data_IF_520930238141
#
_entry.id   IF_520930238141
#
_cell.length_a   1.000
_cell.length_b   1.000
_cell.length_c   1.000
_cell.angle_alpha   90.00
_cell.angle_beta   90.00
_cell.angle_gamma   90.00
#
_symmetry.space_group_name_H-M   'P 1'
#
loop_
_entity.id
_entity.type
_entity.pdbx_description
1 polymer ?
#
# COMPACT_ATOMS: atom_id res chain seq x y z
N UNK A 1 -10.76 10.05 -8.47
CA UNK A 1 -9.15 10.74 -8.54
C UNK A 1 -8.52 9.61 -9.00
N UNK A 2 -7.60 10.05 -9.79
CA UNK A 2 -6.31 8.82 -10.15
C UNK A 2 -5.56 8.62 -9.12
N UNK A 3 -5.12 7.34 -9.02
CA UNK A 3 -3.97 7.22 -8.17
C UNK A 3 -2.85 8.42 -7.73
N UNK A 4 -2.26 8.53 -8.85
CA UNK A 4 -1.20 10.12 -8.25
C UNK A 4 -2.01 11.13 -7.46
N UNK A 5 -3.21 11.25 -7.93
CA UNK A 5 -4.25 12.77 -7.44
C UNK A 5 -3.89 12.34 -5.71
N UNK A 6 -4.31 10.94 -5.49
CA UNK A 6 -4.17 10.57 -3.89
C UNK A 6 -2.43 11.15 -3.31
N UNK A 7 -1.89 10.31 -4.01
CA UNK A 7 -0.32 10.27 -3.57
C UNK A 7 0.21 11.90 -3.26
N UNK A 8 -0.48 12.89 -4.61
CA UNK A 8 0.21 14.29 -4.47
C UNK A 8 -0.76 14.93 -3.20
N UNK A 9 -2.15 14.39 -2.85
CA UNK A 9 -3.10 15.14 -2.20
C UNK A 9 -2.09 14.75 -0.24
N UNK A 10 -1.87 13.15 -0.22
CA UNK A 10 -1.04 12.96 0.67
C UNK A 10 0.33 13.84 1.03
N UNK A 11 1.04 14.22 -0.41
CA UNK A 11 2.43 15.07 0.26
C UNK A 11 2.48 16.60 0.73
N UNK A 12 0.91 16.81 0.10
CA UNK A 12 0.37 17.98 0.37
C UNK A 12 0.23 17.82 1.84
N UNK A 13 -0.93 17.20 2.78
CA UNK A 13 -1.24 16.60 4.00
C UNK A 13 -0.16 16.86 4.70
N UNK A 14 1.17 15.80 4.44
CA UNK A 14 2.29 16.05 5.24
C UNK A 14 2.84 17.37 4.78
N UNK A 15 2.78 18.40 3.96
CA UNK A 15 3.77 19.52 4.06
C UNK A 15 2.92 20.37 4.82
N UNK A 16 1.86 20.49 4.63
CA UNK A 16 0.67 21.60 5.62
C UNK A 16 0.93 20.96 6.95
N UNK A 17 1.26 19.99 7.16
CA UNK A 17 1.51 19.52 8.40
C UNK A 17 2.58 20.02 9.41
N UNK A 18 3.71 19.53 8.29
CA UNK A 18 5.06 20.46 8.67
C UNK A 18 5.04 21.80 9.16
N UNK A 19 4.61 22.95 7.83
CA UNK A 19 4.47 23.70 7.87
C UNK A 19 3.58 24.22 8.82
N UNK A 20 2.37 23.66 9.86
CA UNK A 20 1.73 24.06 10.66
C UNK A 20 2.43 24.33 12.12
N UNK A 21 3.38 22.73 12.10
CA UNK A 21 4.09 22.68 12.96
C UNK A 21 5.02 23.92 13.47
N UNK A 22 6.01 24.34 12.55
CA UNK A 22 6.98 25.41 12.52
C UNK A 22 6.40 26.90 12.37
N UNK A 23 4.82 26.73 12.30
CA UNK A 23 4.09 27.94 12.51
C UNK A 23 3.99 28.25 13.69
N UNK A 24 3.75 26.74 14.94
CA UNK A 24 3.46 26.70 15.86
C UNK A 24 4.44 26.46 16.81
N UNK A 25 5.52 26.01 16.22
CA UNK A 25 6.74 26.03 17.13
C UNK A 25 7.03 26.33 18.97
N UNK A 26 6.67 27.79 19.04
CA UNK A 26 7.19 27.95 19.92
C UNK A 26 5.96 27.66 20.79
N UNK A 27 4.97 27.05 20.72
CA UNK A 27 3.57 26.28 21.21
C UNK A 27 4.03 24.86 21.16
N UNK A 28 5.12 24.24 20.75
CA UNK A 28 5.33 23.27 21.44
C UNK A 28 6.11 23.12 22.51
N UNK A 29 5.85 21.86 23.62
CA UNK A 29 6.15 21.70 25.48
C UNK A 29 7.61 21.70 25.15
N UNK A 30 8.24 21.80 25.65
CA UNK A 30 9.76 21.19 26.47
C UNK A 30 9.61 20.65 28.02
N UNK A 31 9.31 19.29 28.03
CA UNK A 31 9.15 17.98 27.24
C UNK A 31 8.19 17.95 25.97
N UNK A 32 8.21 17.01 25.66
CA UNK A 32 7.48 16.85 24.60
C UNK A 32 7.42 15.24 25.12
N UNK A 33 5.24 15.02 25.04
CA UNK A 33 4.87 13.66 25.44
C UNK A 33 5.03 12.83 23.79
N UNK A 34 5.68 11.72 23.78
CA UNK A 34 6.23 10.59 22.88
C UNK A 34 5.08 9.50 23.17
N UNK A 35 4.98 9.02 24.14
CA UNK A 35 3.99 7.95 24.32
C UNK A 35 2.76 8.32 25.60
N UNK A 36 1.59 7.10 25.11
CA UNK A 36 0.62 7.49 25.97
C UNK A 36 -0.03 6.06 26.91
N UNK A 37 -0.47 6.86 27.81
CA UNK A 37 -1.09 4.87 28.59
C UNK A 37 -2.45 4.56 28.06
N UNK A 38 -3.00 3.77 28.55
CA UNK A 38 -4.24 3.26 28.18
C UNK A 38 -5.32 4.29 28.36
N UNK A 39 -5.45 5.34 29.28
CA UNK A 39 -6.34 6.18 29.66
C UNK A 39 -6.30 7.44 28.19
N UNK A 40 -4.87 7.43 28.17
CA UNK A 40 -4.99 8.63 27.31
C UNK A 40 -3.80 9.65 27.87
N UNK A 41 -3.25 9.89 28.83
CA UNK A 41 -2.59 10.72 29.56
C UNK A 41 -0.92 10.49 28.81
N UNK A 42 0.03 11.36 28.76
CA UNK A 42 1.18 11.12 28.14
C UNK A 42 2.04 10.24 29.56
N UNK A 43 2.42 9.35 29.25
CA UNK A 43 3.21 8.75 30.43
C UNK A 43 4.84 8.46 30.29
N UNK A 44 5.43 8.95 28.79
CA UNK A 44 6.84 9.31 28.53
C UNK A 44 6.72 10.63 27.74
N UNK A 45 7.85 11.26 27.81
CA UNK A 45 8.54 12.72 27.43
C UNK A 45 10.14 12.49 26.91
N UNK A 46 9.94 13.03 26.25
CA UNK A 46 11.57 13.32 25.24
C UNK A 46 11.98 14.77 25.13
N UNK A 47 12.79 15.51 25.03
CA UNK A 47 13.45 16.60 24.89
C UNK A 47 12.77 17.12 23.55
N UNK A 48 12.78 18.47 23.60
CA UNK A 48 11.63 19.03 22.70
C UNK A 48 13.04 19.22 20.98
N UNK A 49 12.69 18.83 20.02
CA UNK A 49 13.21 18.58 18.63
C UNK A 49 12.27 18.33 17.98
N UNK A 50 12.70 19.02 16.49
CA UNK A 50 12.07 18.84 14.96
C UNK A 50 11.51 17.85 15.49
N UNK A 51 12.59 16.83 14.89
CA UNK A 51 12.14 15.00 14.73
C UNK A 51 11.07 14.26 15.96
N UNK A 52 11.48 14.91 17.04
CA UNK A 52 10.59 14.13 18.30
C UNK A 52 9.01 14.72 17.99
N UNK A 53 8.88 16.21 17.42
CA UNK A 53 7.55 16.60 17.54
C UNK A 53 6.60 16.33 16.01
N UNK A 54 7.93 15.64 15.15
CA UNK A 54 6.92 15.48 13.78
C UNK A 54 7.50 13.98 13.36
N UNK A 55 7.59 13.03 14.48
CA UNK A 55 8.13 11.61 13.95
C UNK A 55 6.75 11.16 13.44
N UNK A 56 5.76 10.77 13.73
CA UNK A 56 4.69 10.57 13.51
C UNK A 56 4.16 11.04 11.57
N UNK A 57 4.68 12.30 11.68
CA UNK A 57 4.31 12.83 9.99
C UNK A 57 5.81 12.08 9.20
N UNK A 58 6.38 12.04 9.51
CA UNK A 58 7.72 10.98 9.03
C UNK A 58 7.42 9.72 8.60
N UNK A 59 6.75 9.19 9.99
CA UNK A 59 6.39 8.15 9.91
C UNK A 59 5.21 7.84 8.40
N UNK A 60 4.00 8.34 8.32
CA UNK A 60 3.47 8.47 7.54
C UNK A 60 3.82 8.96 5.72
N UNK A 61 5.07 9.45 5.74
CA UNK A 61 6.13 9.67 4.67
C UNK A 61 6.53 8.58 3.89
N UNK A 62 7.34 7.44 4.89
CA UNK A 62 7.82 6.48 4.87
C UNK A 62 6.65 5.64 3.81
N UNK A 63 5.48 5.18 5.15
CA UNK A 63 4.44 4.49 4.07
C UNK A 63 3.94 5.21 2.51
N UNK A 64 3.60 6.58 2.69
CA UNK A 64 3.15 6.65 1.32
C UNK A 64 4.37 6.52 0.71
N UNK A 65 5.37 6.32 0.66
CA UNK A 65 6.44 5.25 -0.52
C UNK A 65 6.25 4.51 -0.70
N UNK A 66 6.61 3.54 0.89
CA UNK A 66 7.09 2.31 0.79
C UNK A 66 5.04 0.96 -0.19
N UNK A 67 4.61 1.63 0.81
CA UNK A 67 3.31 1.14 0.30
C UNK A 67 2.96 0.97 -1.22
N UNK A 68 2.61 2.35 -1.91
CA UNK A 68 2.98 1.80 -3.53
C UNK A 68 3.82 0.89 -3.95
N UNK A 69 5.24 0.36 -3.75
CA UNK A 69 6.42 0.15 -4.22
C UNK A 69 5.78 -1.76 -3.64
N UNK A 70 4.64 -2.28 -2.86
CA UNK A 70 4.25 -2.92 -2.96
C UNK A 70 2.97 -3.42 -3.52
N UNK A 71 2.28 -2.11 -4.38
CA UNK A 71 1.40 -2.70 -5.63
C UNK A 71 2.43 -3.19 -7.21
N UNK A 72 2.39 -4.07 -7.49
CA UNK A 72 3.05 -4.36 -9.48
C UNK A 72 2.20 -3.46 -10.06
N UNK A 73 3.91 -2.80 -11.15
CA UNK A 73 3.25 -1.68 -11.97
C UNK A 73 2.43 -2.18 -13.36
N UNK A 74 1.61 -1.68 -13.61
CA UNK A 74 0.58 -2.11 -14.62
C UNK A 74 0.94 -2.93 -15.73
N UNK A 75 2.21 -2.19 -16.18
CA UNK A 75 2.88 -2.58 -17.01
C UNK A 75 3.39 -4.12 -16.80
N UNK A 76 3.58 -4.55 -15.82
CA UNK A 76 4.21 -6.11 -15.38
C UNK A 76 2.74 -6.96 -16.24
N UNK A 77 1.73 -6.70 -16.30
CA UNK A 77 0.85 -7.61 -17.16
C UNK A 77 0.77 -7.37 -18.58
N UNK A 78 1.40 -7.03 -19.15
CA UNK A 78 1.95 -7.36 -20.65
C UNK A 78 3.28 -7.24 -21.10
N UNK A 79 3.86 -7.53 -19.97
CA UNK A 79 5.51 -7.50 -20.19
C UNK A 79 5.42 -9.36 -20.73
N UNK A 80 6.11 -9.55 -21.80
CA UNK A 80 6.11 -10.86 -22.32
C UNK A 80 7.69 -11.57 -22.20
N UNK A 81 7.77 -12.56 -21.77
CA UNK A 81 9.56 -13.32 -21.98
C UNK A 81 9.78 -13.91 -23.30
N UNK A 82 10.89 -14.08 -23.89
CA UNK A 82 11.34 -15.06 -24.63
C UNK A 82 11.42 -16.26 -23.80
N UNK A 83 10.45 -17.20 -24.42
CA UNK A 83 10.29 -18.66 -24.00
C UNK A 83 10.52 -19.41 -25.49
N UNK A 84 11.46 -20.90 -25.03
CA UNK A 84 10.96 -21.82 -26.30
C UNK A 84 9.90 -21.77 -26.69
N UNK A 85 9.36 -21.65 -28.68
CA UNK A 85 8.48 -21.86 -28.48
C UNK A 85 7.64 -23.61 -28.76
N UNK A 86 8.16 -24.03 -28.61
CA UNK A 86 7.98 -25.55 -28.81
C UNK A 86 7.28 -26.00 -27.60
N UNK A 87 7.56 -24.87 -26.25
CA UNK A 87 7.23 -25.63 -24.55
C UNK A 87 6.20 -24.52 -24.03
N UNK A 88 6.65 -23.19 -25.14
CA UNK A 88 5.34 -21.86 -24.53
C UNK A 88 4.28 -22.07 -24.47
N UNK A 89 3.47 -21.45 -23.24
CA UNK A 89 2.25 -21.73 -22.93
C UNK A 89 1.61 -20.31 -24.17
N UNK A 90 0.48 -19.79 -24.21
CA UNK A 90 0.05 -18.40 -25.17
C UNK A 90 0.36 -17.89 -24.58
N UNK A 91 0.39 -16.53 -25.12
CA UNK A 91 0.28 -14.95 -24.35
C UNK A 91 -1.87 -14.87 -24.18
N UNK A 92 -2.14 -14.88 -23.22
CA UNK A 92 -3.65 -14.61 -23.20
C UNK A 92 -4.32 -13.32 -22.84
N UNK A 93 -4.63 -12.32 -24.14
CA UNK A 93 -5.25 -11.22 -24.02
C UNK A 93 -5.93 -10.63 -22.74
N UNK A 94 -7.22 -11.61 -22.38
CA UNK A 94 -7.97 -11.76 -21.61
C UNK A 94 -7.27 -11.67 -20.13
N UNK A 95 -6.35 -12.62 -20.00
CA UNK A 95 -5.32 -12.56 -18.91
C UNK A 95 -4.96 -11.51 -18.10
N UNK A 96 -4.18 -11.00 -19.52
CA UNK A 96 -3.34 -9.67 -19.59
C UNK A 96 -4.34 -8.40 -18.45
N UNK A 97 -5.52 -8.47 -19.35
CA UNK A 97 -6.23 -7.32 -19.16
C UNK A 97 -7.36 -7.14 -18.02
N UNK A 98 -7.54 -8.67 -17.63
CA UNK A 98 -7.63 -9.02 -15.77
C UNK A 98 -6.67 -8.63 -14.51
N UNK A 99 -5.05 -8.65 -14.91
CA UNK A 99 -4.52 -8.66 -14.22
C UNK A 99 -4.06 -6.75 -14.51
N UNK A 100 -4.19 -6.25 -15.62
CA UNK A 100 -4.25 -4.93 -15.68
C UNK A 100 -5.46 -4.03 -14.52
N UNK A 101 -6.67 -4.59 -14.54
CA UNK A 101 -7.91 -4.32 -14.52
C UNK A 101 -7.37 -4.91 -13.03
N UNK A 102 -7.20 -5.67 -12.46
CA UNK A 102 -7.09 -5.62 -10.96
C UNK A 102 -5.46 -5.28 -10.17
N UNK A 103 -4.12 -4.57 -10.59
CA UNK A 103 -3.55 -4.14 -10.28
C UNK A 103 -3.99 -2.66 -9.94
N UNK A 104 -4.60 -2.25 -11.32
CA UNK A 104 -5.39 -0.71 -11.26
C UNK A 104 -6.50 -0.11 -10.20
N UNK A 105 -7.03 -1.65 -9.58
CA UNK A 105 -8.43 -1.51 -8.44
C UNK A 105 -7.22 -1.65 -6.95
N UNK A 106 -6.39 -2.22 -7.57
CA UNK A 106 -5.71 -2.58 -6.37
C UNK A 106 -4.58 -1.21 -5.87
N UNK A 107 -3.48 -0.43 -7.01
CA UNK A 107 -3.26 0.56 -6.41
C UNK A 107 -3.93 2.06 -6.15
N UNK A 108 -5.50 1.84 -6.54
CA UNK A 108 -6.13 3.07 -6.06
C UNK A 108 -6.43 3.29 -4.96
N UNK A 109 -6.56 1.12 -4.92
CA UNK A 109 -7.25 1.12 -2.87
C UNK A 109 -5.76 1.54 -2.05
N UNK A 110 -4.97 1.03 -2.43
CA UNK A 110 -3.62 1.24 -1.92
C UNK A 110 -3.65 2.94 -1.41
N UNK A 111 -3.49 3.72 -2.83
CA UNK A 111 -3.22 4.96 -2.54
C UNK A 111 -4.22 5.95 -1.79
N UNK A 112 -5.60 5.16 -1.64
CA UNK A 112 -6.39 5.86 -0.79
C UNK A 112 -6.43 5.31 0.86
N UNK A 113 -5.70 4.09 1.28
CA UNK A 113 -5.46 3.72 2.43
C UNK A 113 -4.50 4.70 2.47
N UNK A 114 -3.27 5.33 2.00
CA UNK A 114 -2.28 6.15 2.01
C UNK A 114 -2.41 7.26 2.48
N UNK A 115 -3.61 7.77 1.73
CA UNK A 115 -3.82 9.27 1.88
C UNK A 115 -4.82 9.62 3.46
N UNK A 116 -5.34 8.67 3.59
CA UNK A 116 -6.26 7.96 4.89
C UNK A 116 -5.52 8.07 5.91
N UNK A 117 -4.82 6.92 6.03
CA UNK A 117 -4.00 6.80 7.24
C UNK A 117 -2.73 7.90 7.47
N UNK A 118 -2.46 8.56 6.06
CA UNK A 118 -1.53 9.47 6.45
C UNK A 118 -2.04 10.79 7.13
N UNK A 119 -3.07 11.24 6.91
CA UNK A 119 -4.03 12.16 7.72
C UNK A 119 -4.35 12.03 9.27
N UNK A 120 -4.81 10.51 9.52
CA UNK A 120 -4.61 9.98 10.42
C UNK A 120 -3.87 10.45 11.74
N UNK A 121 -2.52 10.07 10.87
CA UNK A 121 -1.30 10.35 12.39
C UNK A 121 -0.27 11.84 11.52
N UNK A 122 -0.81 12.75 11.12
CA UNK A 122 -0.57 14.00 10.84
C UNK A 122 -1.62 14.87 11.45
N UNK A 123 -3.01 14.45 12.18
CA UNK A 123 -3.92 15.21 13.17
C UNK A 123 -3.23 14.39 14.56
N UNK A 124 -3.05 13.35 14.77
CA UNK A 124 -2.49 12.47 15.59
C UNK A 124 -1.26 13.91 16.23
N UNK A 125 -0.50 13.73 15.65
CA UNK A 125 0.94 14.24 15.68
C UNK A 125 0.43 15.72 15.69
N UNK A 126 -0.39 16.39 15.44
CA UNK A 126 -1.14 17.83 15.58
C UNK A 126 -1.71 17.85 17.46
N UNK A 127 -2.58 16.98 16.78
CA UNK A 127 -3.37 17.23 18.36
C UNK A 127 -2.65 16.49 19.72
N UNK A 128 -1.42 15.89 19.66
CA UNK A 128 -0.93 15.65 20.98
C UNK A 128 0.42 16.15 21.48
N UNK A 129 1.08 17.50 20.47
CA UNK A 129 1.97 18.26 20.48
C UNK A 129 1.58 19.58 20.88
N UNK A 130 0.70 20.13 20.01
CA UNK A 130 0.34 21.32 20.43
C UNK A 130 -0.76 21.70 21.04
N UNK A 131 -0.49 22.01 22.35
CA UNK A 131 -1.44 22.11 24.14
C UNK A 131 -2.74 22.96 23.76
N UNK A 132 -2.17 24.11 22.96
CA UNK A 132 -3.67 24.85 22.94
C UNK A 132 -4.45 24.75 22.03
N UNK A 133 -4.72 23.11 21.10
CA UNK A 133 -5.51 22.58 20.38
C UNK A 133 -6.37 22.16 21.37
N UNK A 134 -7.51 22.04 21.83
CA UNK A 134 -8.14 20.77 22.69
C UNK A 134 -7.99 19.64 22.66
N UNK A 135 -7.37 18.91 23.17
CA UNK A 135 -7.14 17.38 22.84
C UNK A 135 -8.66 16.77 23.39
N UNK A 136 -9.44 16.59 22.74
CA UNK A 136 -10.55 15.45 22.43
C UNK A 136 -9.59 14.33 22.20
N UNK A 137 -9.39 13.37 23.06
CA UNK A 137 -9.33 12.21 22.88
C UNK A 137 -10.61 11.78 21.79
N UNK A 138 -11.38 11.32 22.10
CA UNK A 138 -13.03 11.68 21.14
C UNK A 138 -12.72 12.05 19.69
N UNK A 139 -11.83 12.66 19.07
CA UNK A 139 -11.20 12.84 18.01
C UNK A 139 -10.46 12.14 17.28
N UNK A 140 -9.77 11.66 18.16
CA UNK A 140 -8.89 11.05 17.23
C UNK A 140 -9.01 9.57 17.26
N UNK A 141 -9.56 9.13 18.52
CA UNK A 141 -10.59 7.96 18.97
C UNK A 141 -11.16 7.92 17.28
N UNK A 142 -12.56 8.72 17.49
CA UNK A 142 -13.42 8.97 16.13
C UNK A 142 -13.02 9.21 14.92
N UNK A 143 -11.63 9.44 14.51
CA UNK A 143 -10.41 9.36 13.62
C UNK A 143 -10.56 8.36 13.15
N UNK A 144 -9.67 7.59 13.95
CA UNK A 144 -9.23 6.12 14.12
C UNK A 144 -10.17 4.93 13.92
N UNK A 145 -11.40 4.95 13.92
CA UNK A 145 -12.30 4.22 14.09
C UNK A 145 -12.85 4.71 12.60
N UNK A 146 -13.34 6.05 12.15
CA UNK A 146 -13.82 6.13 10.76
C UNK A 146 -12.83 5.74 9.64
N UNK A 147 -11.36 5.91 10.10
CA UNK A 147 -10.65 4.82 9.21
C UNK A 147 -10.62 4.02 8.82
N UNK A 148 -10.43 2.67 10.12
CA UNK A 148 -10.83 1.61 10.30
C UNK A 148 -12.13 1.09 8.96
N UNK A 149 -13.41 1.60 9.20
CA UNK A 149 -14.26 1.28 8.82
C UNK A 149 -14.57 2.13 7.51
N UNK A 150 -14.34 2.97 7.10
CA UNK A 150 -13.87 3.32 5.92
C UNK A 150 -12.30 2.19 4.91
N UNK A 151 -11.55 1.46 5.36
CA UNK A 151 -10.76 0.50 5.11
C UNK A 151 -11.28 -0.75 4.99
N UNK A 152 -11.90 -0.94 5.97
CA UNK A 152 -12.72 -2.45 5.77
C UNK A 152 -13.92 -2.62 4.31
N UNK A 153 -14.77 -1.28 4.65
CA UNK A 153 -15.53 -0.87 3.33
C UNK A 153 -14.96 -0.80 2.20
N UNK A 154 -13.88 0.19 1.78
CA UNK A 154 -13.05 -0.28 0.63
C UNK A 154 -12.30 -1.68 0.20
N UNK A 155 -11.79 -2.41 0.91
CA UNK A 155 -11.79 -3.72 0.97
C UNK A 155 -12.43 -4.34 0.58
N UNK A 156 -14.25 -4.34 1.35
CA UNK A 156 -15.29 -5.16 0.43
C UNK A 156 -15.49 -4.95 -0.81
N UNK A 157 -15.74 -3.57 -0.82
CA UNK A 157 -15.58 -3.47 -2.16
C UNK A 157 -14.87 -3.48 -3.40
N UNK A 158 -13.12 -3.35 -2.91
CA UNK A 158 -12.38 -3.79 -3.84
C UNK A 158 -12.43 -5.31 -4.15
N UNK A 159 -12.98 -6.14 -3.60
CA UNK A 159 -13.37 -7.99 -3.56
C UNK A 159 -13.98 -7.89 -4.22
N UNK A 160 -15.60 -7.30 -4.11
CA UNK A 160 -16.94 -7.48 -4.45
C UNK A 160 -16.26 -6.99 -5.96
N UNK A 161 -16.43 -5.94 -6.36
CA UNK A 161 -16.05 -5.12 -7.17
C UNK A 161 -15.01 -5.87 -8.38
N UNK A 162 -14.12 -6.24 -7.70
CA UNK A 162 -12.82 -6.70 -8.65
C UNK A 162 -13.52 -8.44 -9.46
N UNK A 163 -13.73 -9.09 -7.96
CA UNK A 163 -14.48 -10.41 -8.69
C UNK A 163 -15.90 -10.25 -10.01
N UNK A 164 -16.53 -8.96 -9.23
CA UNK A 164 -17.49 -8.70 -10.74
C UNK A 164 -16.49 -8.53 -11.98
N UNK A 165 -15.76 -7.19 -12.08
CA UNK A 165 -15.38 -6.98 -13.48
C UNK A 165 -14.24 -8.15 -13.66
N UNK A 166 -13.70 -8.69 -12.97
CA UNK A 166 -12.81 -10.17 -13.61
C UNK A 166 -13.72 -10.86 -14.41
N UNK A 167 -14.85 -11.25 -13.76
CA UNK A 167 -15.76 -12.33 -14.68
C UNK A 167 -16.28 -11.67 -15.55
N UNK A 168 -16.71 -10.33 -15.78
CA UNK A 168 -16.85 -9.53 -17.30
C UNK A 168 -16.15 -9.30 -18.34
N UNK A 169 -14.43 -9.94 -18.19
CA UNK A 169 -13.66 -9.96 -19.15
C UNK A 169 -14.06 -11.61 -19.87
N UNK A 170 -14.46 -11.84 -21.46
CA UNK A 170 -14.69 -12.88 -21.57
C UNK A 170 -13.29 -13.92 -21.47
N UNK A 171 -13.59 -15.25 -21.38
CA UNK A 171 -12.00 -15.75 -21.55
C UNK A 171 -12.08 -16.20 -23.18
N UNK A 172 -10.68 -15.99 -23.06
CA UNK A 172 -10.00 -16.61 -24.55
C UNK A 172 -9.47 -17.60 -24.79
N UNK A 173 -9.30 -18.22 -26.26
CA UNK A 173 -9.03 -19.82 -26.29
C UNK A 173 -7.07 -19.91 -25.15
N UNK A 174 -6.44 -18.94 -25.48
CA UNK A 174 -5.17 -19.06 -24.79
C UNK A 174 -5.29 -19.21 -23.22
N UNK A 175 -6.20 -18.25 -22.67
CA UNK A 175 -6.43 -18.78 -21.12
C UNK A 175 -7.00 -20.00 -20.62
N UNK A 176 -7.82 -20.53 -21.67
CA UNK A 176 -8.61 -21.92 -21.60
C UNK A 176 -7.59 -22.87 -21.37
N UNK A 177 -6.00 -23.18 -22.12
CA UNK A 177 -4.90 -23.36 -22.26
C UNK A 177 -3.95 -23.46 -20.86
N UNK A 178 -4.05 -22.32 -20.82
CA UNK A 178 -2.79 -21.65 -19.66
C UNK A 178 -3.90 -22.47 -18.57
N UNK A 179 -5.25 -21.98 -18.21
CA UNK A 179 -5.86 -22.73 -17.24
C UNK A 179 -5.65 -23.80 -16.88
N UNK A 180 -5.75 -24.96 -18.02
CA UNK A 180 -5.77 -26.07 -18.05
C UNK A 180 -4.03 -26.61 -17.16
N UNK A 181 -3.08 -25.72 -17.77
CA UNK A 181 -1.87 -26.04 -17.66
C UNK A 181 -1.58 -25.76 -16.05
N UNK A 182 -1.76 -24.40 -15.61
CA UNK A 182 -1.29 -23.71 -14.25
C UNK A 182 -2.38 -24.22 -13.28
N UNK A 183 -3.11 -24.86 -13.15
CA UNK A 183 -4.09 -24.98 -12.39
C UNK A 183 -4.00 -25.40 -11.04
N UNK A 184 -2.53 -25.78 -10.72
CA UNK A 184 -1.86 -25.41 -9.67
C UNK A 184 -0.70 -24.64 -9.39
N UNK A 185 -0.21 -24.19 -10.30
CA UNK A 185 1.18 -24.09 -9.84
C UNK A 185 0.96 -22.36 -9.19
N UNK A 186 -0.12 -21.89 -9.05
CA UNK A 186 -0.46 -20.95 -8.19
C UNK A 186 -0.68 -20.90 -6.59
N UNK A 187 0.24 -20.03 -6.01
CA UNK A 187 0.45 -20.45 -4.27
C UNK A 187 -0.02 -18.91 -3.81
N UNK A 188 0.83 -18.36 -2.34
CA UNK A 188 0.80 -17.58 -1.83
C UNK A 188 0.64 -15.67 -2.74
N UNK A 189 -0.02 -15.48 -4.27
CA UNK A 189 0.48 -14.52 -4.54
C UNK A 189 1.73 -14.60 -5.75
N UNK A 190 2.19 -15.59 -5.91
CA UNK A 190 3.47 -15.61 -6.56
C UNK A 190 3.31 -17.35 -7.10
N UNK A 191 4.12 -17.67 -8.70
CA UNK A 191 4.17 -18.85 -9.40
C UNK A 191 5.48 -18.98 -9.68
N UNK A 192 6.08 -20.32 -9.84
CA UNK A 192 7.13 -20.53 -10.97
C UNK A 192 7.25 -21.43 -11.64
N UNK A 193 6.68 -20.72 -12.82
CA UNK A 193 6.63 -21.48 -14.60
C UNK A 193 7.60 -21.01 -15.46
N UNK A 194 9.05 -21.44 -16.28
CA UNK A 194 9.72 -21.10 -17.09
C UNK A 194 8.95 -20.91 -18.37
N UNK A 195 7.82 -21.63 -18.84
CA UNK A 195 7.58 -22.14 -19.89
C UNK A 195 5.89 -20.98 -20.24
N UNK A 196 5.79 -20.37 -19.06
CA UNK A 196 4.95 -19.52 -19.50
C UNK A 196 5.54 -17.83 -19.62
N UNK A 197 5.43 -17.42 -21.03
CA UNK A 197 6.11 -16.00 -21.38
C UNK A 197 5.34 -14.76 -20.31
N UNK A 198 4.22 -14.75 -19.85
CA UNK A 198 3.44 -13.66 -19.13
C UNK A 198 4.54 -13.87 -17.58
N UNK A 199 4.39 -12.52 -17.15
CA UNK A 199 5.52 -12.18 -15.78
C UNK A 199 4.30 -11.77 -14.68
N UNK A 200 2.58 -11.94 -15.00
CA UNK A 200 1.77 -11.64 -13.85
C UNK A 200 0.85 -12.86 -14.88
N UNK A 201 -0.22 -13.41 -13.84
CA UNK A 201 -1.14 -13.73 -14.22
C UNK A 201 -2.42 -14.05 -13.80
N UNK A 202 -3.81 -14.49 -13.39
CA UNK A 202 -4.80 -14.68 -12.69
C UNK A 202 -5.17 -15.58 -12.80
N UNK A 203 -5.55 -16.64 -12.00
CA UNK A 203 -5.59 -18.68 -12.12
C UNK A 203 -7.03 -18.10 -11.77
N UNK A 204 -8.35 -19.21 -12.32
CA UNK A 204 -9.44 -19.17 -11.94
C UNK A 204 -9.65 -19.64 -10.46
N UNK A 205 -8.45 -20.12 -10.09
CA UNK A 205 -9.17 -20.99 -8.48
C UNK A 205 -8.88 -19.57 -7.52
N UNK A 206 -8.34 -18.42 -7.92
CA UNK A 206 -8.11 -17.43 -7.00
C UNK A 206 -8.19 -15.94 -8.10
N UNK A 207 -9.74 -16.10 -8.15
CA UNK A 207 -9.63 -14.52 -9.69
C UNK A 207 -9.54 -13.28 -8.99
N UNK A 208 -9.28 -13.18 -7.71
CA UNK A 208 -8.88 -11.94 -6.81
C UNK A 208 -7.75 -12.18 -6.67
N UNK A 209 -6.75 -12.88 -6.92
CA UNK A 209 -5.06 -12.80 -6.55
C UNK A 209 -4.16 -12.42 -7.71
N UNK A 210 -3.30 -11.61 -8.02
CA UNK A 210 -2.53 -11.27 -8.74
C UNK A 210 -1.58 -12.34 -8.60
N UNK A 211 -0.99 -13.41 -9.49
CA UNK A 211 -0.37 -14.51 -9.58
C UNK A 211 1.32 -14.19 -10.28
N UNK A 212 2.21 -13.49 -9.45
CA UNK A 212 3.42 -13.06 -9.61
C UNK A 212 4.80 -14.33 -10.29
N UNK A 213 4.88 -14.43 -12.01
CA UNK A 213 6.07 -15.32 -12.04
C UNK A 213 7.14 -15.07 -11.88
N UNK A 214 8.01 -15.51 -10.40
CA UNK A 214 9.07 -15.50 -10.36
C UNK A 214 10.40 -16.72 -11.16
N UNK A 215 9.71 -17.16 -12.39
CA UNK A 215 10.67 -17.98 -13.28
C UNK A 215 10.99 -16.53 -14.21
N UNK A 216 10.65 -15.59 -13.85
CA UNK A 216 11.18 -14.24 -15.10
C UNK A 216 11.74 -13.19 -14.37
N UNK A 217 12.55 -12.61 -15.06
CA UNK A 217 13.12 -11.19 -13.74
C UNK A 217 12.80 -10.45 -13.66
N UNK A 218 11.72 -9.61 -14.48
CA UNK A 218 10.66 -8.77 -14.10
C UNK A 218 9.71 -8.43 -12.90
N UNK A 219 9.24 -10.32 -12.71
CA UNK A 219 8.65 -11.18 -11.42
C UNK A 219 9.22 -11.07 -10.57
N UNK A 220 10.94 -10.93 -10.17
CA UNK A 220 11.81 -11.05 -9.05
C UNK A 220 12.12 -9.54 -8.58
N UNK A 221 12.17 -8.65 -9.93
CA UNK A 221 12.63 -7.32 -9.55
C UNK A 221 11.46 -6.64 -8.98
N UNK A 222 10.24 -7.20 -8.98
CA UNK A 222 9.03 -6.13 -8.32
C UNK A 222 9.30 -6.84 -6.61
N UNK A 223 9.39 -8.37 -6.74
CA UNK A 223 9.36 -8.81 -5.52
C UNK A 223 10.74 -7.83 -4.54
N UNK A 224 11.69 -8.33 -5.24
CA UNK A 224 12.88 -7.43 -4.58
C UNK A 224 12.49 -5.90 -4.19
N UNK A 225 12.08 -5.44 -5.17
CA UNK A 225 11.28 -3.89 -4.90
C UNK A 225 10.50 -3.84 -3.66
N UNK A 226 9.34 -4.93 -3.69
CA UNK A 226 8.82 -4.68 -2.62
C UNK A 226 9.00 -5.25 -0.98
N UNK A 227 10.17 -6.13 -1.01
CA UNK A 227 10.91 -6.78 0.00
C UNK A 227 11.56 -5.62 0.88
N UNK A 228 12.69 -4.71 -0.58
CA UNK A 228 13.27 -3.83 0.36
C UNK A 228 12.57 -2.15 0.86
N UNK A 229 11.46 -2.44 0.33
CA UNK A 229 10.64 -1.00 0.79
C UNK A 229 9.84 -1.52 2.20
N UNK A 230 9.44 -3.01 2.68
CA UNK A 230 9.10 -3.13 3.70
C UNK A 230 10.27 -3.32 4.52
N UNK A 231 11.05 -3.97 4.27
CA UNK A 231 12.19 -3.67 4.53
C UNK A 231 13.03 -2.67 5.78
N UNK A 232 13.12 -1.84 4.79
CA UNK A 232 13.62 -0.33 4.69
C UNK A 232 12.06 0.52 5.84
N UNK A 233 10.74 0.04 5.81
CA UNK A 233 10.37 1.05 6.53
C UNK A 233 10.00 0.38 8.15
N UNK A 234 10.22 -0.89 7.80
CA UNK A 234 10.40 -1.65 9.49
C UNK A 234 11.92 -0.95 10.33
N UNK A 235 12.69 -1.17 9.41
CA UNK A 235 14.16 -0.94 10.13
C UNK A 235 13.99 0.92 10.64
N UNK A 236 13.25 1.49 9.70
CA UNK A 236 12.68 3.19 10.14
C UNK A 236 12.28 3.06 11.34
N UNK A 237 11.27 2.44 11.12
CA UNK A 237 10.45 2.55 12.59
C UNK A 237 11.14 1.82 13.86
N UNK A 238 12.39 0.97 13.92
CA UNK A 238 12.92 0.51 14.36
C UNK A 238 13.90 1.23 14.97
N UNK A 239 14.49 2.41 14.08
CA UNK A 239 15.86 3.48 14.46
C UNK A 239 14.57 4.02 14.95
N UNK A 240 13.48 4.84 15.30
CA UNK A 240 12.83 6.28 15.77
C UNK A 240 12.55 5.48 17.20
N UNK A 241 12.60 4.42 17.06
CA UNK A 241 11.80 3.55 19.08
C UNK A 241 13.51 3.55 19.95
N UNK A 242 14.56 3.43 19.24
CA UNK A 242 15.80 3.49 19.49
C UNK A 242 16.69 4.84 19.73
N UNK A 243 16.12 5.70 19.12
CA UNK A 243 16.72 6.74 19.41
C UNK A 243 15.79 7.89 20.18
#
# INVERSE_FOLDING_TARGET
MRSRQYYIATAVVCALTLVYMLLRWDSVPDPIPVHFDGSGNPDRFEPKSFLNATVLVWIGVVFAIALPLCVPPISLARITMDVPAESALPFSEATAQRAELLTGKTATFIAQTVLTMTACVCLTTVCTVIPDIPFSGFLLVAAWIAFTVFIMIQGVRLTLTSAKAVQSIPTDHDEQVRNTALRFAGGMGFYNEPTDPMCIAIFPMNPSKLQINTAHEPGRRYLWRMGIALSASIAFCVLIDVL
#
